data_IF_286176577175
#
_entry.id   IF_286176577175
#
_cell.length_a   1.000
_cell.length_b   1.000
_cell.length_c   1.000
_cell.angle_alpha   90.00
_cell.angle_beta   90.00
_cell.angle_gamma   90.00
#
_symmetry.space_group_name_H-M   'P 1'
#
loop_
_entity.id
_entity.type
_entity.pdbx_description
1 polymer ?
#
# COMPACT_ATOMS: atom_id res chain seq x y z
N UNK A 1 -30.23 7.99 -33.76
CA UNK A 1 -30.97 8.83 -31.92
C UNK A 1 -29.59 7.41 -31.42
N UNK A 2 -28.74 7.55 -30.50
CA UNK A 2 -28.02 6.65 -29.01
C UNK A 2 -28.78 6.63 -28.22
N UNK A 3 -28.54 5.76 -27.36
CA UNK A 3 -27.40 5.06 -26.67
C UNK A 3 -27.42 3.74 -26.18
N UNK A 4 -26.49 2.65 -25.94
CA UNK A 4 -25.29 2.97 -25.88
C UNK A 4 -24.86 1.97 -24.95
N UNK A 5 -24.49 0.62 -25.11
CA UNK A 5 -23.90 -0.59 -24.58
C UNK A 5 -23.76 -0.46 -23.05
N UNK A 6 -24.15 -0.90 -22.19
CA UNK A 6 -23.87 -0.95 -20.64
C UNK A 6 -23.23 -2.53 -20.34
N UNK A 7 -21.79 -2.80 -21.15
CA UNK A 7 -20.88 -3.67 -20.43
C UNK A 7 -20.17 -3.74 -18.58
N UNK A 8 -21.00 -4.60 -18.49
CA UNK A 8 -20.55 -5.05 -16.62
C UNK A 8 -19.32 -5.03 -16.59
N UNK A 9 -18.85 -4.15 -16.70
CA UNK A 9 -17.29 -4.54 -16.08
C UNK A 9 -17.34 -4.72 -14.66
N UNK A 10 -16.60 -5.98 -14.03
CA UNK A 10 -16.22 -6.02 -12.71
C UNK A 10 -15.32 -5.01 -12.64
N UNK A 11 -15.44 -4.33 -11.53
CA UNK A 11 -14.26 -3.42 -11.34
C UNK A 11 -13.02 -4.18 -11.30
N UNK A 12 -11.84 -4.33 -11.78
CA UNK A 12 -10.81 -4.73 -11.58
C UNK A 12 -10.18 -3.84 -10.68
N UNK A 13 -10.38 -4.63 -9.50
CA UNK A 13 -9.66 -4.32 -8.27
C UNK A 13 -8.36 -4.40 -8.35
N UNK A 14 -7.48 -3.38 -8.69
CA UNK A 14 -6.34 -3.26 -9.19
C UNK A 14 -5.68 -3.57 -8.07
N UNK A 15 -3.92 -4.35 -8.20
CA UNK A 15 -3.18 -4.64 -7.50
C UNK A 15 -3.33 -3.57 -6.23
N UNK A 16 -3.21 -2.30 -6.21
CA UNK A 16 -3.31 -1.22 -5.76
C UNK A 16 -4.35 -1.29 -4.91
N UNK A 17 -5.94 -1.12 -5.21
CA UNK A 17 -6.99 -1.47 -4.32
C UNK A 17 -7.32 -2.56 -3.32
N UNK A 18 -6.38 -3.62 -3.26
CA UNK A 18 -6.02 -4.32 -2.75
C UNK A 18 -5.36 -4.57 -1.57
N UNK A 19 -4.08 -3.27 -2.04
CA UNK A 19 -3.39 -2.86 -0.05
C UNK A 19 -4.45 -1.55 0.69
N UNK A 20 -4.92 -1.10 -0.23
CA UNK A 20 -5.91 -0.03 0.28
C UNK A 20 -7.29 -0.77 1.09
N UNK A 21 -7.99 -1.52 0.53
CA UNK A 21 -9.05 -2.33 0.99
C UNK A 21 -8.88 -3.28 2.45
N UNK A 22 -7.18 -3.61 2.01
CA UNK A 22 -6.83 -4.63 3.29
C UNK A 22 -6.56 -3.83 4.58
N UNK A 23 -5.82 -2.48 4.38
CA UNK A 23 -5.23 -1.26 5.49
C UNK A 23 -6.77 -0.59 5.99
N UNK A 24 -7.87 -0.72 5.08
CA UNK A 24 -8.85 0.07 5.41
C UNK A 24 -9.80 -0.93 6.57
N UNK A 25 -9.50 -2.64 6.22
CA UNK A 25 -9.90 -3.62 7.19
C UNK A 25 -9.44 -3.69 8.52
N UNK A 26 -7.88 -3.42 8.37
CA UNK A 26 -6.95 -3.73 9.48
C UNK A 26 -7.37 -2.39 10.60
N UNK A 27 -8.06 -0.97 9.96
CA UNK A 27 -8.18 0.08 10.75
C UNK A 27 -9.61 -0.46 11.53
N UNK A 28 -10.46 -0.77 10.74
CA UNK A 28 -11.83 -1.30 11.37
C UNK A 28 -11.69 -2.12 12.36
N UNK A 29 -11.12 -3.16 12.06
CA UNK A 29 -10.90 -4.83 12.81
C UNK A 29 -10.21 -4.53 14.04
N UNK A 30 -9.23 -3.71 14.28
CA UNK A 30 -8.70 -3.65 15.03
C UNK A 30 -8.54 -1.84 16.18
N UNK A 31 -9.28 -1.02 15.50
CA UNK A 31 -9.86 0.12 16.03
C UNK A 31 -8.36 1.23 15.88
N UNK A 32 -7.54 1.13 15.15
CA UNK A 32 -5.92 1.56 15.08
C UNK A 32 -6.14 2.55 14.09
N UNK A 33 -4.91 3.54 14.55
CA UNK A 33 -4.67 4.70 13.01
C UNK A 33 -3.87 3.85 11.91
N UNK A 34 -3.88 4.84 10.21
CA UNK A 34 -3.49 4.35 9.14
C UNK A 34 -2.21 3.45 9.84
N UNK A 35 -1.06 4.41 9.99
CA UNK A 35 -0.31 3.72 10.66
C UNK A 35 0.24 2.38 11.30
N UNK A 36 -0.39 2.40 12.27
CA UNK A 36 -0.27 1.15 13.15
C UNK A 36 -1.21 -0.09 11.92
N UNK A 37 -2.52 0.33 11.52
CA UNK A 37 -3.02 -0.81 10.34
C UNK A 37 -1.53 -1.13 9.34
N UNK A 38 -1.02 0.03 9.16
CA UNK A 38 0.37 -0.52 7.58
C UNK A 38 1.24 -1.06 8.35
N UNK A 39 1.28 -1.12 10.26
CA UNK A 39 2.45 -1.98 10.83
C UNK A 39 2.44 -3.15 10.84
N UNK A 40 0.88 -3.44 11.21
CA UNK A 40 0.16 -4.56 11.04
C UNK A 40 0.26 -5.63 10.31
N UNK A 41 -0.21 -5.14 8.90
CA UNK A 41 -0.11 -5.03 7.68
C UNK A 41 1.21 -6.03 7.05
N UNK A 42 2.16 -4.93 7.82
CA UNK A 42 3.81 -5.32 7.13
C UNK A 42 4.61 -6.09 8.17
N UNK A 43 3.86 -6.57 9.26
CA UNK A 43 4.00 -7.91 9.97
C UNK A 43 3.85 -8.82 9.27
N UNK A 44 3.13 -9.46 8.62
CA UNK A 44 3.12 -10.30 7.37
C UNK A 44 3.80 -10.41 6.56
N UNK A 45 4.82 -11.46 6.51
CA UNK A 45 5.76 -11.48 5.51
C UNK A 45 5.55 -11.21 3.72
N UNK A 46 4.32 -11.83 3.57
CA UNK A 46 3.29 -11.98 2.09
C UNK A 46 3.05 -10.93 2.07
N UNK A 47 2.93 -9.77 2.88
CA UNK A 47 2.29 -8.35 2.21
C UNK A 47 3.56 -7.24 2.33
N UNK A 48 4.45 -7.64 3.24
CA UNK A 48 5.88 -7.06 2.62
C UNK A 48 6.58 -7.30 1.36
N UNK A 49 6.57 -8.36 0.88
CA UNK A 49 7.33 -8.76 -0.02
C UNK A 49 6.52 -8.34 -1.27
N UNK A 50 5.38 -8.67 -1.07
CA UNK A 50 4.04 -7.75 -2.25
C UNK A 50 4.36 -6.18 -1.99
N UNK A 51 4.80 -5.50 -1.18
CA UNK A 51 4.86 -4.17 -1.25
C UNK A 51 5.81 -4.07 -1.95
N UNK A 52 7.10 -4.41 -1.27
CA UNK A 52 8.36 -4.50 -2.05
C UNK A 52 8.56 -4.59 -3.40
N UNK A 53 7.61 -5.66 -4.11
CA UNK A 53 7.65 -5.47 -5.51
C UNK A 53 7.05 -4.29 -6.08
N UNK A 54 5.48 -4.11 -5.42
CA UNK A 54 5.13 -3.06 -5.87
C UNK A 54 5.89 -1.73 -5.71
N UNK A 55 6.57 -1.39 -4.80
CA UNK A 55 7.48 -0.12 -5.07
C UNK A 55 8.31 -0.47 -5.84
N UNK A 56 8.80 -1.19 -6.16
CA UNK A 56 9.77 -1.60 -6.98
C UNK A 56 9.23 -1.51 -8.82
N UNK A 57 8.57 -2.09 -8.72
CA UNK A 57 7.50 -1.98 -10.26
C UNK A 57 6.47 -1.29 -11.19
N UNK A 58 5.75 -0.89 -9.75
CA UNK A 58 4.71 0.72 -10.10
C UNK A 58 5.13 1.53 -9.77
N UNK A 59 5.78 3.01 -10.56
CA UNK A 59 6.42 4.41 -10.49
C UNK A 59 4.78 4.84 -9.05
N UNK A 60 3.63 4.83 -9.42
CA UNK A 60 2.42 5.33 -8.23
C UNK A 60 2.85 4.68 -7.29
N UNK A 61 3.17 3.27 -6.84
CA UNK A 61 3.39 3.02 -5.51
C UNK A 61 4.73 3.39 -4.95
N UNK A 62 5.54 3.77 -5.79
CA UNK A 62 6.90 4.32 -5.32
C UNK A 62 7.14 6.22 -4.69
N UNK A 63 5.70 6.84 -5.35
CA UNK A 63 5.60 7.84 -5.39
C UNK A 63 4.65 7.59 -3.56
N UNK A 64 3.70 6.98 -3.24
CA UNK A 64 3.30 6.62 -2.77
C UNK A 64 4.16 6.59 -1.36
N UNK A 65 5.53 5.43 -1.07
CA UNK A 65 6.67 5.21 -0.18
C UNK A 65 6.80 6.56 -0.47
N UNK A 66 7.29 7.12 -1.02
CA UNK A 66 8.21 8.34 -0.76
C UNK A 66 7.20 9.27 -0.21
N UNK A 67 6.09 9.38 -0.69
CA UNK A 67 5.36 10.17 0.18
C UNK A 67 4.73 9.58 2.38
N UNK A 68 4.75 8.53 1.72
CA UNK A 68 4.98 7.91 3.39
C UNK A 68 6.32 8.38 4.30
N UNK A 69 7.28 7.71 3.63
CA UNK A 69 8.54 8.42 4.21
C UNK A 69 8.33 10.32 4.90
N UNK A 70 8.04 11.01 3.84
CA UNK A 70 7.74 12.17 4.02
C UNK A 70 6.82 12.87 5.29
N UNK A 71 5.71 12.10 4.98
CA UNK A 71 4.35 12.50 5.83
C UNK A 71 5.17 12.24 7.25
N UNK A 72 5.55 10.56 7.64
CA UNK A 72 6.24 10.28 8.90
C UNK A 72 7.43 10.33 9.29
N UNK A 73 8.39 10.23 8.73
CA UNK A 73 9.75 10.99 8.94
C UNK A 73 10.55 9.80 9.63
N UNK A 74 11.03 9.87 11.10
CA UNK A 74 11.12 8.42 11.69
C UNK A 74 10.48 7.37 12.02
N UNK A 75 9.20 7.96 11.59
CA UNK A 75 7.97 7.13 11.86
C UNK A 75 7.92 5.85 11.14
N UNK A 76 8.32 5.89 9.94
CA UNK A 76 8.04 5.67 8.50
C UNK A 76 8.45 4.24 8.68
N UNK A 77 7.20 3.57 8.16
CA UNK A 77 8.08 2.04 7.86
C UNK A 77 8.72 1.45 6.59
N UNK A 78 9.15 2.78 5.84
CA UNK A 78 9.87 2.30 4.91
C UNK A 78 10.89 3.41 4.78
N UNK A 79 12.06 2.50 4.19
CA UNK A 79 13.35 3.25 4.18
C UNK A 79 13.76 3.29 3.04
N UNK A 80 14.75 4.21 2.86
CA UNK A 80 15.37 4.70 1.26
C UNK A 80 17.36 3.90 1.70
N UNK A 81 17.52 3.36 0.83
CA UNK A 81 19.29 3.55 0.81
C UNK A 81 19.56 3.57 -0.68
N UNK A 82 20.12 4.48 -1.06
CA UNK A 82 20.70 4.81 -2.30
C UNK A 82 19.86 5.11 -3.35
N UNK A 83 18.60 5.43 -3.29
CA UNK A 83 17.22 5.37 -3.92
C UNK A 83 16.81 3.76 -4.41
N UNK A 84 17.18 3.02 -3.71
CA UNK A 84 16.23 2.17 -3.63
C UNK A 84 15.13 2.15 -2.71
N UNK A 85 13.66 1.69 -2.04
CA UNK A 85 13.12 1.46 -1.09
C UNK A 85 12.79 0.19 -0.54
N UNK A 86 12.91 -0.05 0.33
CA UNK A 86 12.50 -0.98 1.37
C UNK A 86 12.00 -1.12 2.38
N UNK A 87 11.00 -2.28 2.69
CA UNK A 87 10.18 -2.12 4.16
C UNK A 87 11.43 -2.26 5.24
N UNK A 88 11.40 -1.18 6.46
CA UNK A 88 12.04 -1.50 7.84
C UNK A 88 11.19 -2.68 8.61
N UNK A 89 12.19 -3.67 8.65
CA UNK A 89 11.79 -4.41 9.79
C UNK A 89 11.64 -3.73 11.05
N UNK A 90 10.29 -3.85 11.34
CA UNK A 90 10.41 -3.70 12.81
C UNK A 90 10.36 -4.38 13.83
N UNK A 91 11.43 -4.17 14.66
CA UNK A 91 12.17 -4.77 15.55
C UNK A 91 11.32 -5.45 16.77
#
# INVERSE_FOLDING_TARGET
MGWGGGAGGRPVVTERNRWILHIKHLRAAHAVSILDAERIALADPAWRRWVERQIEHDQQCRRMAWRHIRDHGDAALIGRDGGQLFIRKSA
#
